data_IF_962411193130
#
_entry.id   IF_962411193130
#
_cell.length_a   1.000
_cell.length_b   1.000
_cell.length_c   1.000
_cell.angle_alpha   90.00
_cell.angle_beta   90.00
_cell.angle_gamma   90.00
#
_symmetry.space_group_name_H-M   'P 1'
#
loop_
_entity.id
_entity.type
_entity.pdbx_description
1 polymer ?
#
# COMPACT_ATOMS: atom_id res chain seq x y z
N UNK A 1 -12.80 3.69 4.70
CA UNK A 1 -11.23 3.90 4.36
C UNK A 1 -10.47 3.66 4.03
N UNK A 2 -10.12 2.24 3.91
CA UNK A 2 -9.14 1.96 3.46
C UNK A 2 -9.45 1.83 1.85
N UNK A 3 -10.19 1.38 1.41
CA UNK A 3 -10.72 1.32 0.22
C UNK A 3 -10.81 2.49 -0.70
N UNK A 4 -11.03 3.84 0.48
CA UNK A 4 -11.26 5.04 -0.29
C UNK A 4 -9.93 5.62 -0.73
N UNK A 5 -8.93 5.59 0.34
CA UNK A 5 -7.58 6.07 -0.05
C UNK A 5 -6.95 5.34 -0.87
N UNK A 6 -7.03 4.25 -0.97
CA UNK A 6 -6.34 3.61 -2.09
C UNK A 6 -6.56 3.64 -3.59
N UNK A 7 -8.01 4.22 -3.55
CA UNK A 7 -8.71 4.79 -5.07
C UNK A 7 -8.76 3.65 -6.16
N UNK A 8 -7.63 4.39 -7.36
CA UNK A 8 -8.04 3.66 -8.22
C UNK A 8 -6.48 2.60 -8.25
N UNK A 9 -5.19 2.91 -7.47
CA UNK A 9 -4.24 2.43 -7.66
C UNK A 9 -4.23 1.00 -7.95
N UNK A 10 -3.33 0.41 -8.30
CA UNK A 10 -3.31 -1.05 -8.40
C UNK A 10 -2.78 -1.74 -7.59
N UNK A 11 -3.68 -2.83 -6.74
CA UNK A 11 -3.12 -3.63 -5.98
C UNK A 11 -4.09 -4.80 -6.29
N UNK A 12 -3.90 -5.98 -4.72
CA UNK A 12 -4.20 -7.29 -4.99
C UNK A 12 -5.21 -7.46 -4.33
N UNK A 13 -5.60 -6.06 -3.06
CA UNK A 13 -6.71 -6.38 -2.31
C UNK A 13 -8.08 -6.94 -2.77
N UNK A 14 -8.47 -8.17 -1.81
CA UNK A 14 -9.72 -8.33 -1.79
C UNK A 14 -10.65 -7.77 -1.07
N UNK A 15 -12.09 -8.06 -0.91
CA UNK A 15 -13.46 -7.42 0.02
C UNK A 15 -13.00 -8.35 1.36
N UNK A 16 -12.48 -8.84 1.34
CA UNK A 16 -11.97 -10.14 2.59
C UNK A 16 -10.71 -9.20 3.44
N UNK A 17 -9.70 -8.38 2.23
CA UNK A 17 -8.59 -7.66 3.12
C UNK A 17 -9.09 -6.55 3.77
N UNK A 18 -10.35 -5.68 3.13
CA UNK A 18 -10.40 -4.50 3.60
C UNK A 18 -11.18 -4.97 4.73
N UNK A 19 -11.95 -6.02 5.24
CA UNK A 19 -12.98 -6.53 5.95
C UNK A 19 -11.90 -6.82 7.40
N UNK A 20 -11.26 -7.23 7.33
CA UNK A 20 -9.48 -7.88 8.30
C UNK A 20 -9.08 -6.65 8.22
N UNK A 21 -8.26 -5.45 7.61
CA UNK A 21 -8.01 -4.28 7.74
C UNK A 21 -9.01 -3.49 8.49
N UNK A 22 -9.83 -3.65 8.57
CA UNK A 22 -10.99 -2.60 8.97
C UNK A 22 -11.05 -3.28 11.04
N UNK A 23 -11.18 -4.79 11.14
CA UNK A 23 -11.07 -5.41 12.02
C UNK A 23 -9.75 -5.14 13.01
N UNK A 24 -8.51 -5.38 12.45
CA UNK A 24 -6.88 -4.64 12.84
C UNK A 24 -6.96 -3.39 13.34
N UNK A 25 -7.57 -2.49 12.80
CA UNK A 25 -7.55 -1.39 12.73
C UNK A 25 -8.70 -0.13 13.83
N UNK A 26 -9.39 -1.10 14.79
CA UNK A 26 -9.72 -0.49 15.67
C UNK A 26 -8.51 0.10 16.61
N UNK A 27 -9.68 1.98 17.22
CA UNK A 27 -8.44 2.98 17.69
C UNK A 27 -8.43 3.56 16.75
N UNK A 28 -7.93 3.44 15.76
CA UNK A 28 -7.76 4.09 14.09
C UNK A 28 -8.56 5.29 14.19
N UNK A 29 -7.97 6.23 13.95
CA UNK A 29 -9.10 7.84 13.46
C UNK A 29 -8.75 7.61 12.09
N UNK A 30 -9.63 8.04 11.07
CA UNK A 30 -9.08 8.25 9.72
C UNK A 30 -7.88 8.87 9.03
N UNK A 31 -7.43 9.68 9.74
CA UNK A 31 -6.15 10.24 9.49
C UNK A 31 -4.88 9.19 9.25
N UNK A 32 -5.24 8.14 10.74
CA UNK A 32 -4.01 7.07 10.66
C UNK A 32 -4.20 5.66 9.85
N UNK A 33 -5.59 5.82 9.06
CA UNK A 33 -5.98 4.95 8.55
C UNK A 33 -5.12 5.66 6.84
N UNK A 34 -5.61 6.98 6.56
CA UNK A 34 -4.76 8.30 5.69
C UNK A 34 -3.10 7.53 5.68
N UNK A 35 -2.34 7.71 6.80
CA UNK A 35 -0.83 7.62 6.68
C UNK A 35 -0.60 5.69 6.48
N UNK A 36 -1.23 5.33 6.81
CA UNK A 36 -1.22 3.21 6.49
C UNK A 36 -1.00 3.15 5.52
N UNK A 37 -2.18 3.90 4.38
CA UNK A 37 -2.41 3.57 3.22
C UNK A 37 -1.22 4.22 2.35
N UNK A 38 -0.52 5.58 2.51
CA UNK A 38 0.16 6.33 1.87
C UNK A 38 1.48 5.60 2.32
N UNK A 39 1.96 5.25 3.15
CA UNK A 39 2.92 4.43 3.53
C UNK A 39 2.75 2.82 2.72
N UNK A 40 1.63 2.42 2.53
CA UNK A 40 1.71 0.98 1.87
C UNK A 40 1.72 1.32 0.32
N UNK A 41 1.60 2.53 -0.18
CA UNK A 41 1.18 2.46 -1.02
C UNK A 41 3.10 3.15 -1.87
N UNK A 42 3.83 3.79 -0.83
CA UNK A 42 5.22 3.73 -1.22
C UNK A 42 6.13 2.50 -1.67
N UNK A 43 5.41 1.29 -0.74
CA UNK A 43 5.90 -0.34 -0.89
C UNK A 43 6.87 -0.29 -2.69
N UNK A 44 5.73 -0.54 -3.25
CA UNK A 44 6.44 -0.93 -4.50
C UNK A 44 7.60 -0.02 -4.92
N UNK A 45 7.36 1.14 -4.30
CA UNK A 45 8.60 1.90 -5.44
C UNK A 45 9.75 2.15 -4.39
N UNK A 46 9.96 1.41 -2.71
CA UNK A 46 10.99 1.05 -2.23
C UNK A 46 11.24 -0.57 -2.72
N UNK A 47 10.47 -1.52 -3.17
CA UNK A 47 10.83 -2.34 -3.44
C UNK A 47 11.81 -2.51 -5.13
N UNK A 48 10.89 -1.45 -5.72
CA UNK A 48 12.28 -1.32 -6.98
C UNK A 48 13.48 -0.70 -6.26
N UNK A 49 13.23 -0.13 -5.83
CA UNK A 49 14.86 0.88 -5.22
C UNK A 49 15.72 -0.30 -4.99
N UNK A 50 15.20 -1.01 -3.80
CA UNK A 50 15.81 -1.90 -3.21
C UNK A 50 16.36 -3.40 -3.56
N UNK A 51 15.40 -3.71 -4.90
CA UNK A 51 15.68 -4.79 -5.68
C UNK A 51 17.49 -5.06 -6.03
N UNK A 52 18.10 -6.13 -6.13
CA UNK A 52 18.91 -6.70 -6.72
C UNK A 52 18.79 -7.45 -8.31
N UNK A 53 17.50 -7.81 -7.97
CA UNK A 53 17.06 -8.80 -9.29
C UNK A 53 15.88 -8.51 -9.72
N UNK A 54 15.60 -8.44 -11.15
CA UNK A 54 14.54 -7.88 -12.08
C UNK A 54 14.34 -9.03 -13.32
N UNK A 55 12.97 -9.96 -13.40
CA UNK A 55 13.18 -10.74 -13.94
C UNK A 55 12.23 -10.23 -15.23
N UNK A 56 12.08 -11.08 -16.83
CA UNK A 56 11.11 -10.60 -17.78
C UNK A 56 10.19 -11.11 -17.56
N UNK A 57 9.39 -10.48 -17.94
CA UNK A 57 7.72 -10.68 -17.47
C UNK A 57 6.35 -10.68 -18.80
N UNK A 58 5.62 -10.87 -18.72
CA UNK A 58 4.75 -10.17 -19.63
C UNK A 58 3.63 -9.78 -19.16
N UNK A 59 3.39 -8.28 -19.53
CA UNK A 59 2.88 -7.32 -18.55
C UNK A 59 1.59 -6.18 -20.42
N UNK A 60 0.96 -5.42 -19.61
CA UNK A 60 0.54 -4.25 -20.62
C UNK A 60 1.43 -3.39 -20.64
N UNK A 61 1.41 -2.27 -21.88
CA UNK A 61 2.54 -2.20 -22.91
C UNK A 61 1.80 -0.44 -21.99
N UNK A 62 3.21 0.37 -21.67
CA UNK A 62 3.30 1.39 -21.31
C UNK A 62 2.52 2.73 -21.90
N UNK A 63 2.62 1.91 -23.30
CA UNK A 63 2.32 3.11 -24.30
C UNK A 63 0.76 2.64 -25.15
N UNK A 64 0.10 1.29 -24.69
CA UNK A 64 -0.99 1.00 -25.02
C UNK A 64 -1.49 -0.11 -23.99
N UNK A 65 -2.51 0.16 -23.34
CA UNK A 65 -2.77 -0.55 -22.13
C UNK A 65 -3.61 -2.05 -22.71
N UNK A 66 -4.24 -1.91 -23.86
CA UNK A 66 -4.76 -2.94 -24.47
C UNK A 66 -3.47 -3.89 -25.36
N UNK A 67 -2.45 -3.25 -25.65
CA UNK A 67 -1.56 -4.56 -26.00
C UNK A 67 -0.62 -5.27 -24.95
N UNK A 68 -0.24 -6.39 -25.21
CA UNK A 68 0.99 -7.38 -24.21
C UNK A 68 2.33 -7.18 -25.14
N UNK A 69 2.91 -6.45 -23.84
CA UNK A 69 4.78 -7.20 -23.96
C UNK A 69 4.93 -7.89 -23.66
N UNK A 70 6.14 -8.60 -23.79
CA UNK A 70 7.08 -9.63 -22.96
C UNK A 70 8.85 -9.54 -22.68
N UNK A 71 8.57 -7.87 -22.59
CA UNK A 71 10.20 -7.74 -22.29
C UNK A 71 9.94 -6.30 -20.93
N UNK A 72 8.91 -6.40 -20.29
CA UNK A 72 8.50 -6.07 -19.01
C UNK A 72 9.79 -6.83 -17.95
N UNK A 73 9.96 -5.47 -16.99
CA UNK A 73 11.35 -5.80 -15.96
C UNK A 73 10.37 -5.50 -14.71
N UNK A 74 10.35 -6.79 -13.72
CA UNK A 74 9.44 -6.39 -12.42
C UNK A 74 11.02 -6.74 -11.31
N UNK A 75 10.84 -6.15 -10.11
CA UNK A 75 11.76 -6.85 -9.29
C UNK A 75 11.48 -7.72 -8.54
N UNK A 76 12.80 -9.09 -8.51
CA UNK A 76 12.48 -10.49 -7.83
C UNK A 76 13.27 -10.86 -6.97
N UNK A 77 13.50 -12.40 -6.26
CA UNK A 77 13.98 -12.69 -5.67
C UNK A 77 15.48 -12.95 -6.50
N UNK A 78 16.45 -12.93 -5.75
CA UNK A 78 17.77 -14.01 -6.56
C UNK A 78 17.84 -15.14 -7.30
N UNK A 79 16.73 -15.74 -6.22
CA UNK A 79 16.39 -17.46 -6.66
C UNK A 79 15.19 -17.77 -7.19
N UNK A 80 14.82 -16.76 -8.07
CA UNK A 80 13.50 -16.70 -8.74
C UNK A 80 14.19 -17.39 -10.27
N UNK A 81 13.32 -18.41 -10.68
CA UNK A 81 13.89 -18.52 -12.29
C UNK A 81 13.79 -17.55 -13.04
N UNK A 82 14.98 -17.35 -13.66
CA UNK A 82 15.03 -15.99 -14.66
C UNK A 82 15.40 -14.69 -13.96
N UNK A 83 15.77 -15.03 -13.02
CA UNK A 83 16.47 -13.56 -12.35
C UNK A 83 18.02 -13.28 -12.69
N UNK A 84 18.05 -11.99 -13.46
CA UNK A 84 18.73 -11.35 -13.45
C UNK A 84 19.30 -10.14 -12.80
N UNK A 85 20.37 -10.27 -12.33
CA UNK A 85 21.01 -9.58 -11.63
C UNK A 85 21.41 -8.30 -12.22
N UNK A 86 20.52 -6.88 -11.93
CA UNK A 86 20.66 -6.02 -12.02
C UNK A 86 19.64 -4.65 -10.92
N UNK A 87 20.12 -3.57 -11.29
CA UNK A 87 19.79 -2.75 -10.46
C UNK A 87 18.64 -1.87 -10.99
N UNK A 88 17.38 -1.23 -10.44
CA UNK A 88 16.88 -0.15 -10.76
C UNK A 88 17.36 0.83 -11.80
N UNK A 89 18.31 1.24 -11.41
CA UNK A 89 19.12 2.60 -12.63
C UNK A 89 19.52 1.73 -14.00
N UNK A 90 19.36 0.45 -14.56
CA UNK A 90 19.90 -0.39 -15.46
C UNK A 90 18.34 -0.66 -15.92
N UNK A 91 17.18 -0.54 -15.35
CA UNK A 91 16.21 -0.57 -15.67
C UNK A 91 15.79 0.55 -16.83
N UNK A 92 15.10 0.31 -18.09
CA UNK A 92 15.03 1.26 -19.57
C UNK A 92 13.11 1.44 -18.81
N UNK A 93 13.21 2.53 -18.38
CA UNK A 93 12.22 3.84 -17.63
C UNK A 93 10.82 2.83 -18.12
N UNK A 94 10.50 2.38 -19.80
CA UNK A 94 9.53 2.30 -20.42
C UNK A 94 9.05 0.86 -20.32
N UNK A 95 10.08 -0.03 -19.96
CA UNK A 95 9.91 -1.34 -19.32
C UNK A 95 10.02 -1.97 -17.64
N UNK A 96 10.25 -0.59 -17.16
CA UNK A 96 9.78 -1.25 -15.53
C UNK A 96 8.64 -1.65 -15.32
N UNK A 97 7.88 -2.91 -14.44
CA UNK A 97 6.86 -3.28 -14.05
C UNK A 97 6.63 -2.96 -12.61
N UNK A 98 6.20 -1.81 -12.21
CA UNK A 98 6.31 -1.87 -10.48
C UNK A 98 5.10 -3.29 -10.14
N UNK A 99 5.92 -3.30 -9.05
CA UNK A 99 4.70 -4.14 -8.07
C UNK A 99 3.42 -3.72 -8.07
N UNK A 100 2.22 -4.04 -7.38
CA UNK A 100 1.24 -3.91 -7.19
C UNK A 100 1.12 -3.77 -5.43
N UNK A 101 0.61 -3.08 -5.03
CA UNK A 101 0.37 -3.26 -3.84
C UNK A 101 -0.32 -3.77 -3.00
N UNK A 102 -0.10 -5.03 -1.79
CA UNK A 102 -0.62 -6.12 -1.59
C UNK A 102 -0.97 -5.67 0.06
N UNK A 103 -1.59 -7.00 0.80
CA UNK A 103 -2.32 -6.79 1.95
C UNK A 103 -1.11 -7.00 2.61
N UNK A 104 0.15 -7.95 2.42
CA UNK A 104 1.28 -7.46 3.47
C UNK A 104 1.86 -6.11 3.35
N UNK A 105 1.77 -5.70 2.38
CA UNK A 105 2.43 -4.26 2.29
C UNK A 105 1.54 -3.18 3.38
N UNK A 106 0.04 -3.23 3.30
CA UNK A 106 -0.78 -2.61 4.18
C UNK A 106 -0.91 -3.41 5.58
N UNK A 107 -0.17 -4.50 5.93
CA UNK A 107 0.13 -4.99 7.44
C UNK A 107 1.67 -4.41 7.78
N UNK A 108 2.42 -4.66 6.59
CA UNK A 108 3.45 -3.96 7.45
C UNK A 108 3.17 -2.41 7.53
N UNK A 109 2.84 -1.69 6.74
CA UNK A 109 2.47 -0.02 6.96
C UNK A 109 1.81 -0.12 8.41
N UNK A 110 0.79 -0.39 8.73
CA UNK A 110 -0.32 -1.10 9.56
C UNK A 110 0.29 -0.86 11.19
N UNK A 111 1.27 -2.07 11.20
CA UNK A 111 2.46 -2.67 11.91
C UNK A 111 3.67 -1.10 12.32
N UNK A 112 3.80 -0.34 11.81
CA UNK A 112 4.70 0.66 11.51
C UNK A 112 3.95 1.82 12.34
N UNK A 113 2.39 1.86 11.72
CA UNK A 113 2.06 3.24 12.34
C UNK A 113 1.10 3.03 13.70
N UNK A 114 0.86 3.75 14.97
CA UNK A 114 0.44 3.51 16.11
C UNK A 114 -1.19 4.56 15.84
N UNK A 115 -2.55 3.49 16.68
CA UNK A 115 -3.61 5.07 16.68
C UNK A 115 -3.06 6.30 17.93
N UNK A 116 -3.48 7.55 17.29
CA UNK A 116 -3.14 8.63 17.37
C UNK A 116 -4.07 9.07 18.66
N UNK A 117 -5.38 8.63 18.66
CA UNK A 117 -6.38 9.01 19.40
C UNK A 117 -6.04 7.73 20.68
N UNK A 118 -6.06 8.28 22.04
CA UNK A 118 -6.46 7.64 23.03
C UNK A 118 -7.27 7.35 23.83
N UNK A 119 -7.45 6.33 25.00
CA UNK A 119 -8.91 6.53 25.86
C UNK A 119 -8.85 8.15 26.08
N UNK A 120 -8.30 8.49 26.77
CA UNK A 120 -8.04 9.55 27.86
C UNK A 120 -8.93 10.93 27.09
N UNK A 121 -8.72 10.83 25.64
CA UNK A 121 -9.15 12.09 24.96
C UNK A 121 -10.24 11.69 24.50
N UNK A 122 -10.85 10.39 24.48
CA UNK A 122 -12.38 10.32 24.30
C UNK A 122 -12.88 10.51 25.52
N UNK A 123 -12.69 10.01 26.76
CA UNK A 123 -13.42 10.41 27.54
C UNK A 123 -13.41 12.05 28.05
N UNK A 124 -12.22 12.91 27.64
CA UNK A 124 -12.99 14.37 27.63
C UNK A 124 -13.96 15.05 26.78
N UNK A 125 -13.64 13.94 25.59
CA UNK A 125 -15.01 14.72 24.62
C UNK A 125 -16.02 14.36 25.03
N UNK A 126 -16.64 12.82 25.03
CA UNK A 126 -17.87 12.22 26.57
C UNK A 126 -18.30 12.97 27.47
N UNK A 127 -16.70 13.84 28.29
CA UNK A 127 -17.46 14.44 29.69
C UNK A 127 -18.15 15.94 28.77
N UNK A 128 -17.26 16.66 27.65
CA UNK A 128 -17.97 17.82 27.10
C UNK A 128 -18.94 17.94 26.44
N UNK A 129 -19.52 16.14 25.81
CA UNK A 129 -20.60 16.26 25.20
C UNK A 129 -21.93 15.70 26.11
N UNK A 130 -21.87 15.58 27.53
CA UNK A 130 -22.62 15.32 28.43
C UNK A 130 -23.05 16.50 29.28
N UNK A 131 -21.65 17.67 29.54
CA UNK A 131 -21.83 19.05 29.97
C UNK A 131 -22.93 19.94 28.97
N UNK A 132 -22.49 19.54 27.82
CA UNK A 132 -23.45 21.14 27.14
C UNK A 132 -24.02 20.25 26.06
N UNK A 133 -24.73 19.12 25.65
CA UNK A 133 -25.36 18.64 25.18
C UNK A 133 -25.50 19.39 24.01
N UNK A 134 -26.38 19.50 23.04
CA UNK A 134 -26.41 20.09 21.77
C UNK A 134 -26.52 21.32 21.39
N UNK A 135 -26.96 22.37 22.57
CA UNK A 135 -27.32 23.02 22.51
C UNK A 135 -26.55 24.39 23.06
N UNK A 136 -25.22 23.82 23.04
CA UNK A 136 -24.39 24.39 23.99
C UNK A 136 -23.87 25.71 22.91
#
# INVERSE_FOLDING_TARGET
MFRLHLGTTQNSLTEADFRELGQRTDGYSGADISIIVRDALMQPVRKVQSATHFKRVQGPSRADPDAVVDDLLTPCSPGDPGAIEMTWVDVPGDKLLEPIVSMTDMLRSLSSTKPTVNEHDLLKLKKFSEDFGQEG
#
